data_IF_348198022968
#
_entry.id   IF_348198022968
#
_cell.length_a   1.000
_cell.length_b   1.000
_cell.length_c   1.000
_cell.angle_alpha   90.00
_cell.angle_beta   90.00
_cell.angle_gamma   90.00
#
_symmetry.space_group_name_H-M   'P 1'
#
loop_
_entity.id
_entity.type
_entity.pdbx_description
1 polymer ?
#
# COMPACT_ATOMS: atom_id res chain seq x y z
N UNK A 1 2.76 -6.09 7.58
CA UNK A 1 1.57 -5.81 6.91
C UNK A 1 0.82 -6.54 7.26
N UNK A 2 0.98 -8.07 6.66
CA UNK A 2 -0.40 -8.81 6.56
C UNK A 2 -1.21 -8.87 7.96
N UNK A 3 -0.78 -7.99 9.16
CA UNK A 3 -1.05 -8.42 10.36
C UNK A 3 -2.35 -7.37 10.93
N UNK A 4 -1.88 -6.11 9.76
CA UNK A 4 -2.83 -4.90 9.63
C UNK A 4 -4.34 -5.33 9.52
N UNK A 5 -5.17 -5.31 10.48
CA UNK A 5 -6.21 -5.17 10.36
C UNK A 5 -7.47 -3.71 9.78
N UNK A 6 -7.66 -4.24 8.51
CA UNK A 6 -8.50 -2.86 7.80
C UNK A 6 -10.20 -3.06 8.53
N UNK A 7 -10.59 -2.03 9.16
CA UNK A 7 -12.00 -2.00 9.48
C UNK A 7 -12.83 -1.51 8.41
N UNK A 8 -12.45 -0.65 7.77
CA UNK A 8 -13.25 0.15 6.09
C UNK A 8 -13.42 -0.94 5.28
N UNK A 9 -14.68 -1.71 4.50
CA UNK A 9 -15.26 -2.43 3.98
C UNK A 9 -14.79 -2.36 2.90
N UNK A 10 -14.94 -0.62 2.00
CA UNK A 10 -14.55 -0.15 1.13
C UNK A 10 -12.68 -0.15 0.69
N UNK A 11 -11.82 -0.18 1.69
CA UNK A 11 -10.49 -0.06 1.83
C UNK A 11 -10.39 -2.05 1.23
N UNK A 12 -10.98 -2.94 1.64
CA UNK A 12 -10.59 -4.07 1.68
C UNK A 12 -11.22 -4.59 0.31
N UNK A 13 -12.35 -3.97 -0.30
CA UNK A 13 -12.98 -4.31 -1.60
C UNK A 13 -11.33 -3.59 -2.74
N UNK A 14 -11.44 -2.60 -2.58
CA UNK A 14 -10.31 -2.09 -3.33
C UNK A 14 -9.17 -2.68 -3.36
N UNK A 15 -8.73 -2.80 -2.06
CA UNK A 15 -8.01 -4.01 -2.51
C UNK A 15 -7.67 -5.10 -2.74
N UNK A 16 -9.25 -5.64 -2.85
CA UNK A 16 -9.26 -6.95 -3.91
C UNK A 16 -9.30 -6.60 -5.30
N UNK A 17 -9.64 -6.07 -5.37
CA UNK A 17 -9.94 -5.09 -6.69
C UNK A 17 -8.66 -4.90 -7.50
N UNK A 18 -7.72 -4.43 -6.98
CA UNK A 18 -6.77 -4.14 -7.07
C UNK A 18 -5.80 -5.30 -7.26
N UNK A 19 -5.85 -6.24 -6.72
CA UNK A 19 -5.20 -7.85 -7.01
C UNK A 19 -5.58 -8.27 -8.06
N UNK A 20 -7.08 -8.32 -8.40
CA UNK A 20 -7.59 -8.55 -9.91
C UNK A 20 -6.79 -7.75 -10.42
N UNK A 21 -7.08 -6.77 -10.76
CA UNK A 21 -6.54 -5.80 -11.73
C UNK A 21 -4.67 -6.08 -12.21
N UNK A 22 -4.09 -6.48 -11.12
CA UNK A 22 -3.12 -6.94 -11.28
C UNK A 22 -2.90 -8.44 -12.10
N UNK A 23 -3.70 -9.29 -11.60
CA UNK A 23 -4.06 -10.63 -12.16
C UNK A 23 -3.90 -10.54 -13.92
N UNK A 24 -5.08 -9.79 -14.21
CA UNK A 24 -5.42 -9.51 -15.45
C UNK A 24 -4.73 -8.72 -16.61
N UNK A 25 -4.18 -8.09 -15.78
CA UNK A 25 -2.72 -7.91 -16.48
C UNK A 25 -1.46 -8.58 -16.70
N UNK A 26 -1.58 -9.85 -16.20
CA UNK A 26 -0.39 -10.78 -16.37
C UNK A 26 0.57 -10.79 -15.23
N UNK A 27 0.74 -9.68 -14.45
CA UNK A 27 1.82 -9.73 -13.33
C UNK A 27 2.38 -10.94 -12.71
N UNK A 28 3.11 -11.65 -12.47
CA UNK A 28 4.06 -12.40 -11.99
C UNK A 28 2.64 -12.85 -10.54
N UNK A 29 2.62 -14.02 -9.71
CA UNK A 29 2.04 -14.59 -8.98
C UNK A 29 2.47 -13.75 -7.46
N UNK A 30 3.76 -13.75 -7.64
CA UNK A 30 4.49 -12.90 -6.15
C UNK A 30 4.28 -11.73 -6.40
N UNK A 31 4.08 -10.86 -7.47
CA UNK A 31 3.96 -9.41 -7.06
C UNK A 31 2.18 -9.05 -7.22
N UNK A 32 1.34 -10.05 -7.55
CA UNK A 32 0.05 -9.99 -7.40
C UNK A 32 0.27 -10.25 -5.74
N UNK A 33 0.53 -11.25 -5.07
CA UNK A 33 0.54 -11.22 -3.69
C UNK A 33 1.48 -9.90 -3.20
N UNK A 34 2.26 -9.48 -3.58
CA UNK A 34 3.01 -8.34 -2.57
C UNK A 34 2.65 -7.22 -2.15
N UNK A 35 2.30 -6.93 -3.82
CA UNK A 35 1.54 -5.18 -4.35
C UNK A 35 0.54 -4.80 -3.18
N UNK A 36 -0.24 -5.75 -3.43
CA UNK A 36 -1.64 -5.65 -1.78
C UNK A 36 -1.37 -5.20 -1.06
N UNK A 37 -0.16 -6.45 -0.37
CA UNK A 37 -0.15 -5.85 1.11
C UNK A 37 0.46 -4.84 1.20
N UNK A 38 1.36 -4.12 0.27
CA UNK A 38 2.38 -2.71 0.84
C UNK A 38 1.06 -1.85 0.38
N UNK A 39 -0.36 -2.01 -0.52
CA UNK A 39 -1.24 -0.80 -0.16
C UNK A 39 -2.44 -0.92 0.61
N UNK A 40 -2.01 -2.40 1.38
CA UNK A 40 -3.20 -2.43 2.73
C UNK A 40 -2.16 -1.72 3.31
N UNK A 41 -1.05 -1.54 3.78
CA UNK A 41 -0.24 -0.82 4.61
C UNK A 41 -0.73 1.09 4.71
N UNK A 42 -1.15 1.20 3.40
CA UNK A 42 -0.99 2.97 3.18
C UNK A 42 -2.89 2.65 3.53
N UNK A 43 -3.77 1.76 3.43
CA UNK A 43 -4.94 2.09 4.12
C UNK A 43 -5.18 2.13 5.62
N UNK A 44 -4.08 1.16 6.03
CA UNK A 44 -4.09 0.89 7.37
C UNK A 44 -3.64 2.81 8.16
N UNK A 45 -2.76 3.51 6.88
CA UNK A 45 -2.88 4.96 7.39
C UNK A 45 -3.56 5.90 7.30
N UNK A 46 -4.69 5.52 6.13
CA UNK A 46 -5.62 6.45 5.98
C UNK A 46 -6.73 6.56 6.69
N UNK A 47 -6.88 5.12 7.46
CA UNK A 47 -7.94 4.74 8.70
C UNK A 47 -7.59 5.22 9.40
N UNK A 48 -6.03 5.42 9.78
CA UNK A 48 -5.96 5.81 11.33
C UNK A 48 -5.58 7.90 11.07
N UNK A 49 -6.13 8.21 9.87
CA UNK A 49 -6.04 9.42 10.25
C UNK A 49 -7.43 9.95 9.63
N UNK A 50 -8.03 9.16 9.86
CA UNK A 50 -9.65 9.26 9.72
C UNK A 50 -9.95 9.67 8.24
N UNK A 51 -8.98 9.20 6.77
CA UNK A 51 -9.76 9.18 6.15
C UNK A 51 -10.40 8.11 5.62
N UNK A 52 -11.64 7.66 5.14
CA UNK A 52 -12.63 6.84 4.56
C UNK A 52 -12.65 6.07 3.29
N UNK A 53 -12.98 7.20 2.61
CA UNK A 53 -12.99 7.20 1.22
C UNK A 53 -11.45 7.03 0.19
N UNK A 54 -11.58 6.38 -1.02
CA UNK A 54 -10.46 6.07 -1.20
C UNK A 54 -10.11 7.30 -2.48
N UNK A 55 -11.39 8.26 -2.32
CA UNK A 55 -11.81 9.53 -3.18
C UNK A 55 -10.81 10.75 -2.54
N UNK A 56 -10.43 10.53 -1.34
CA UNK A 56 -9.81 11.67 -0.58
C UNK A 56 -8.27 11.40 -0.98
N UNK A 57 -8.13 10.83 -1.17
CA UNK A 57 -6.51 10.37 -1.59
C UNK A 57 -5.39 11.32 -2.45
N UNK A 58 -5.13 12.24 -1.68
CA UNK A 58 -3.93 13.02 -2.55
C UNK A 58 -2.56 12.92 -2.60
N UNK A 59 -2.03 13.46 -3.44
CA UNK A 59 -0.35 12.94 -3.62
C UNK A 59 0.40 13.40 -2.51
N UNK A 60 -0.05 14.16 -1.82
CA UNK A 60 0.43 14.93 -0.17
C UNK A 60 0.33 13.84 0.50
N UNK A 61 -0.73 12.93 0.96
CA UNK A 61 -1.28 11.88 1.64
C UNK A 61 -0.02 10.79 1.60
N UNK A 62 -0.33 10.13 -0.25
CA UNK A 62 0.78 9.60 -0.78
C UNK A 62 2.35 9.76 -0.10
N UNK A 63 2.76 11.17 -0.04
CA UNK A 63 4.47 11.25 0.01
C UNK A 63 4.30 11.19 1.82
N UNK A 64 3.39 11.98 2.65
CA UNK A 64 3.69 11.70 4.20
C UNK A 64 3.61 10.34 4.30
N UNK A 65 2.51 9.63 4.11
CA UNK A 65 2.39 7.57 3.90
C UNK A 65 4.38 7.57 3.50
N UNK A 66 4.89 8.03 2.69
CA UNK A 66 6.16 7.56 2.28
C UNK A 66 7.32 7.89 3.10
N UNK A 67 7.38 8.70 3.80
CA UNK A 67 7.57 9.46 4.04
C UNK A 67 8.23 8.81 6.12
N UNK A 68 6.75 8.24 6.19
CA UNK A 68 6.44 7.53 7.41
C UNK A 68 6.89 5.88 7.35
N UNK A 69 6.81 5.69 6.01
CA UNK A 69 7.96 4.32 5.76
C UNK A 69 9.62 4.42 5.75
N UNK A 70 9.48 5.78 5.06
CA UNK A 70 11.15 5.76 5.70
C UNK A 70 12.22 5.60 6.90
N UNK A 71 11.12 6.61 7.61
CA UNK A 71 11.59 7.14 8.87
C UNK A 71 11.16 5.64 10.02
N UNK A 72 10.15 4.53 9.56
CA UNK A 72 10.10 3.38 9.93
C UNK A 72 10.96 2.34 10.15
N UNK A 73 11.50 1.80 11.67
CA UNK A 73 12.76 1.38 11.61
C UNK A 73 12.46 -0.52 11.32
N UNK A 74 13.12 -0.82 10.07
CA UNK A 74 12.82 -2.04 10.07
C UNK A 74 12.76 -2.93 10.94
N UNK A 75 11.01 -3.88 11.57
CA UNK A 75 10.60 -4.87 12.62
C UNK A 75 11.47 -5.93 13.04
N UNK A 76 12.12 -6.49 11.80
CA UNK A 76 13.17 -8.06 11.93
C UNK A 76 14.33 -8.06 12.48
N UNK A 77 15.15 -6.65 12.09
CA UNK A 77 16.61 -6.53 12.44
C UNK A 77 17.30 -5.79 12.75
N UNK A 78 16.29 -4.53 13.71
CA UNK A 78 16.74 -3.07 13.83
C UNK A 78 17.67 -2.54 12.38
N UNK A 79 17.38 -1.07 12.79
CA UNK A 79 17.86 -0.17 11.80
C UNK A 79 16.62 0.00 10.61
N UNK A 80 16.95 1.08 9.95
CA UNK A 80 16.38 1.45 9.22
C UNK A 80 15.86 0.45 7.77
N UNK A 81 14.78 0.57 6.85
CA UNK A 81 14.40 -0.13 5.68
C UNK A 81 15.19 0.05 4.82
N UNK A 82 15.65 -1.33 4.33
CA UNK A 82 16.65 -1.51 3.05
C UNK A 82 15.80 -0.40 1.49
N UNK A 83 16.74 0.13 0.98
CA UNK A 83 16.53 0.83 -0.55
C UNK A 83 15.52 0.04 -1.34
N UNK A 84 15.99 -1.33 -1.02
CA UNK A 84 15.07 -2.28 -2.45
C UNK A 84 13.70 -2.62 -1.87
N UNK A 85 13.21 -2.27 -0.13
CA UNK A 85 11.99 -2.86 0.47
C UNK A 85 11.14 -1.26 -0.18
N UNK A 86 11.51 -0.52 0.03
CA UNK A 86 11.25 1.35 -0.26
C UNK A 86 11.04 0.97 -1.77
N UNK A 87 11.62 0.85 -2.25
CA UNK A 87 11.21 1.03 -4.12
C UNK A 87 10.10 -0.09 -4.54
N UNK A 88 10.09 -1.33 -3.41
CA UNK A 88 8.66 -1.99 -3.58
C UNK A 88 7.67 -1.42 -3.14
N UNK A 89 7.63 -0.87 -2.30
CA UNK A 89 6.33 0.31 -1.74
C UNK A 89 6.19 1.38 -2.57
N UNK A 90 7.39 2.28 -3.23
CA UNK A 90 7.09 2.71 -4.60
C UNK A 90 6.57 2.48 -5.34
N UNK A 91 6.51 1.30 -6.03
CA UNK A 91 6.29 0.78 -7.10
C UNK A 91 5.16 0.31 -6.55
N UNK A 92 4.25 -0.11 -5.88
CA UNK A 92 3.38 -0.31 -5.43
C UNK A 92 2.38 0.92 -5.28
N UNK A 93 2.46 1.54 -5.00
CA UNK A 93 1.69 3.32 -4.84
C UNK A 93 1.76 3.69 -6.29
N UNK A 94 2.60 3.19 -7.14
CA UNK A 94 2.75 4.20 -8.64
C UNK A 94 1.52 3.19 -9.50
N UNK A 95 1.55 2.17 -8.85
CA UNK A 95 0.61 1.21 -9.73
C UNK A 95 -0.70 1.21 -8.91
N UNK A 96 -1.29 1.43 -7.77
CA UNK A 96 -1.92 1.75 -7.30
C UNK A 96 -2.92 2.94 -7.80
N UNK A 97 -1.97 3.94 -8.07
CA UNK A 97 -2.43 5.44 -8.34
C UNK A 97 -2.55 5.07 -10.26
N UNK A 98 -1.97 4.05 -10.57
CA UNK A 98 -2.60 3.78 -12.42
C UNK A 98 -3.80 3.09 -12.04
N UNK A 99 -3.94 2.22 -11.49
CA UNK A 99 -5.18 1.08 -11.15
C UNK A 99 -6.87 2.51 -10.76
N UNK A 100 -6.33 3.46 -10.13
CA UNK A 100 -7.27 4.33 -9.33
C UNK A 100 -7.92 5.63 -10.59
N UNK A 101 -7.19 5.63 -11.60
CA UNK A 101 -7.42 6.57 -12.77
C UNK A 101 -7.92 6.04 -13.80
#
# INVERSE_FOLDING_TARGET
>A
MKKLILKNESYQYVEKSFREWLDILGYAPSTVYKLPNHIRELFYYLEQNNIDHITQLDNQIIKEHYEQIKLRGNQKQGGALSNGSLNKHLQALYKFTDYLR
#
